data_IF_638045749315
#
_entry.id   IF_638045749315
#
_cell.length_a   1.000
_cell.length_b   1.000
_cell.length_c   1.000
_cell.angle_alpha   90.00
_cell.angle_beta   90.00
_cell.angle_gamma   90.00
#
_symmetry.space_group_name_H-M   'P 1'
#
loop_
_entity.id
_entity.type
_entity.pdbx_description
1 polymer ?
#
# COMPACT_ATOMS: atom_id res chain seq x y z
N UNK A 1 9.06 11.19 0.06
CA UNK A 1 8.07 10.92 1.46
C UNK A 1 8.03 9.33 1.21
N UNK A 2 7.65 8.68 2.20
CA UNK A 2 7.94 7.27 2.42
C UNK A 2 6.51 6.81 2.59
N UNK A 3 6.04 5.53 3.16
CA UNK A 3 4.94 4.71 3.69
C UNK A 3 5.48 3.82 4.29
N UNK A 4 5.76 3.59 5.74
CA UNK A 4 5.72 2.13 6.42
C UNK A 4 5.41 1.44 5.82
N UNK A 5 5.72 -0.39 6.15
CA UNK A 5 5.28 -1.47 5.68
C UNK A 5 5.03 -2.67 6.39
N UNK A 6 4.26 -3.31 6.76
CA UNK A 6 4.15 -4.56 7.81
C UNK A 6 3.59 -5.79 6.88
N UNK A 7 3.63 -6.74 7.84
CA UNK A 7 2.76 -8.35 7.00
C UNK A 7 1.55 -7.54 6.67
N UNK A 8 1.42 -7.89 5.30
CA UNK A 8 -0.13 -7.51 4.62
C UNK A 8 -0.51 -6.77 4.37
N UNK A 9 0.63 -5.69 3.40
CA UNK A 9 0.43 -4.08 3.45
C UNK A 9 0.36 -4.23 1.92
N UNK A 10 -0.81 -3.16 1.43
CA UNK A 10 -1.40 -3.01 0.33
C UNK A 10 -1.15 -1.28 0.26
N UNK A 11 0.29 -0.83 -0.82
CA UNK A 11 0.17 0.51 -0.98
C UNK A 11 -0.24 0.68 -2.58
N UNK A 12 -0.85 1.53 -2.39
CA UNK A 12 -1.95 2.34 -3.57
C UNK A 12 -1.34 3.82 -3.68
N UNK A 13 -1.59 4.46 -4.74
CA UNK A 13 -1.20 5.56 -5.06
C UNK A 13 -2.26 6.37 -4.56
N UNK A 14 -2.23 7.46 -4.13
CA UNK A 14 -3.35 8.74 -3.32
C UNK A 14 -3.97 9.48 -4.84
N UNK A 15 -3.19 9.24 -5.99
CA UNK A 15 -3.98 9.64 -7.15
C UNK A 15 -4.90 8.94 -7.86
N UNK A 16 -4.86 7.80 -7.35
CA UNK A 16 -5.29 6.74 -8.05
C UNK A 16 -6.95 6.68 -7.14
N UNK A 17 -6.79 7.43 -5.78
CA UNK A 17 -8.11 7.29 -5.11
C UNK A 17 -8.54 8.53 -4.96
N UNK A 18 -8.20 9.51 -5.01
CA UNK A 18 -8.76 10.97 -6.14
C UNK A 18 -9.33 10.62 -7.20
N UNK A 19 -8.83 10.22 -8.29
CA UNK A 19 -9.69 9.85 -9.28
C UNK A 19 -10.65 8.67 -9.20
N UNK A 20 -10.37 7.75 -8.57
CA UNK A 20 -11.69 6.49 -8.31
C UNK A 20 -12.76 6.39 -7.46
N UNK A 21 -12.87 7.38 -6.76
CA UNK A 21 -13.52 7.71 -5.94
C UNK A 21 -13.98 8.83 -5.13
N UNK A 22 -15.42 9.75 -5.91
CA UNK A 22 -16.00 10.59 -5.59
C UNK A 22 -15.55 11.16 -4.44
N UNK A 23 -15.07 12.38 -4.25
CA UNK A 23 -14.59 12.79 -3.02
C UNK A 23 -13.91 12.16 -2.14
N UNK A 24 -13.07 11.55 -3.01
CA UNK A 24 -11.08 10.97 -2.45
C UNK A 24 -11.14 10.39 -0.91
N UNK A 25 -9.85 10.54 -0.60
CA UNK A 25 -9.55 9.52 0.29
C UNK A 25 -10.53 9.62 1.37
N UNK A 26 -10.73 10.93 1.80
CA UNK A 26 -11.28 11.39 2.97
C UNK A 26 -13.07 10.84 2.75
N UNK A 27 -13.51 10.77 1.72
CA UNK A 27 -14.88 10.32 1.28
C UNK A 27 -14.80 8.51 1.94
N UNK A 28 -13.82 8.49 1.10
CA UNK A 28 -13.81 6.67 0.84
C UNK A 28 -13.42 6.32 2.63
N UNK A 29 -12.91 6.99 3.47
CA UNK A 29 -12.59 6.93 5.00
C UNK A 29 -14.51 6.93 5.48
N UNK A 30 -15.08 8.13 5.04
CA UNK A 30 -16.04 8.21 5.97
C UNK A 30 -17.24 7.23 5.86
N UNK A 31 -17.41 6.82 4.07
CA UNK A 31 -18.37 5.69 3.49
C UNK A 31 -18.11 4.35 3.93
N UNK A 32 -16.56 4.18 4.48
CA UNK A 32 -15.74 2.69 4.66
C UNK A 32 -15.97 2.50 6.22
N UNK A 33 -16.66 3.69 7.14
CA UNK A 33 -16.17 3.69 8.69
C UNK A 33 -14.16 3.77 9.07
N UNK A 34 -13.91 4.36 8.17
CA UNK A 34 -12.45 4.25 8.24
C UNK A 34 -11.68 2.81 8.36
N UNK A 35 -10.56 3.05 9.66
CA UNK A 35 -9.69 2.09 9.88
C UNK A 35 -10.32 0.56 10.73
N UNK A 36 -11.49 0.06 10.78
CA UNK A 36 -12.14 -0.90 11.03
C UNK A 36 -11.74 -1.91 10.73
N UNK A 37 -10.45 -2.68 11.32
CA UNK A 37 -10.01 -4.34 10.78
C UNK A 37 -8.43 -3.38 10.54
N UNK A 38 -8.50 -2.06 9.77
CA UNK A 38 -7.24 -1.96 9.03
C UNK A 38 -6.24 -1.08 9.54
N UNK A 39 -4.96 -0.95 9.78
CA UNK A 39 -4.13 0.49 9.96
C UNK A 39 -3.62 0.80 8.72
N UNK A 40 -4.24 2.36 8.70
CA UNK A 40 -4.15 3.17 7.63
C UNK A 40 -3.15 4.13 7.36
N UNK A 41 -2.07 4.71 7.25
CA UNK A 41 -1.53 5.49 6.93
C UNK A 41 -0.77 5.99 5.58
N UNK A 42 -0.94 7.48 5.23
CA UNK A 42 -1.08 8.26 4.07
C UNK A 42 0.05 9.07 3.64
N UNK A 43 0.91 9.53 3.02
CA UNK A 43 1.56 10.77 2.53
C UNK A 43 1.07 11.77 1.63
N UNK A 44 1.62 12.23 1.05
CA UNK A 44 0.90 13.32 0.01
C UNK A 44 0.75 12.38 -1.49
N UNK A 45 1.41 11.13 -1.59
CA UNK A 45 1.09 10.25 -2.80
C UNK A 45 0.86 8.66 -2.70
N UNK A 46 1.16 8.54 -1.30
CA UNK A 46 1.13 6.71 -1.20
C UNK A 46 -0.26 6.86 -0.23
N UNK A 47 -1.10 5.79 -0.05
CA UNK A 47 -1.68 4.95 0.74
C UNK A 47 -1.23 3.67 1.44
N UNK A 48 -1.06 3.46 2.09
CA UNK A 48 -0.71 2.34 2.51
C UNK A 48 -2.24 1.34 3.69
N UNK A 49 -2.56 0.22 2.95
CA UNK A 49 -3.63 -0.15 3.80
C UNK A 49 -2.99 -1.43 4.91
N UNK A 50 -2.74 -1.63 5.96
CA UNK A 50 -2.10 -2.75 6.48
C UNK A 50 -3.44 -3.88 7.00
N UNK A 51 -2.99 -5.05 7.04
CA UNK A 51 -4.32 -6.10 7.28
C UNK A 51 -3.57 -6.71 7.96
N UNK A 52 -4.27 -7.57 8.99
CA UNK A 52 -3.64 -8.54 10.49
C UNK A 52 -3.88 -9.51 10.27
N UNK A 53 -4.85 -10.19 8.59
CA UNK A 53 -4.65 -11.37 8.00
C UNK A 53 -4.22 -11.19 6.40
N UNK A 54 -3.86 -12.24 5.80
CA UNK A 54 -3.43 -12.57 4.83
C UNK A 54 -4.62 -12.18 3.75
N UNK A 55 -5.32 -12.84 4.09
CA UNK A 55 -7.09 -13.28 3.34
C UNK A 55 -7.47 -11.45 3.58
N UNK A 56 -7.71 -10.84 4.36
CA UNK A 56 -8.35 -9.38 4.40
C UNK A 56 -7.35 -8.65 3.61
N UNK A 57 -6.10 -8.83 3.28
CA UNK A 57 -5.27 -8.06 2.71
C UNK A 57 -5.49 -8.63 1.07
N UNK A 58 -5.68 -10.04 0.21
CA UNK A 58 -5.97 -10.14 -0.96
C UNK A 58 -7.32 -9.95 -1.04
N UNK A 59 -8.46 -9.84 -0.55
CA UNK A 59 -9.90 -9.12 -0.41
C UNK A 59 -9.69 -7.62 -0.73
N UNK A 60 -8.65 -7.30 0.18
CA UNK A 60 -8.36 -5.44 0.17
C UNK A 60 -7.71 -5.32 -1.44
N UNK A 61 -6.54 -5.91 -1.49
CA UNK A 61 -6.33 -5.85 -3.31
C UNK A 61 -7.55 -6.23 -4.31
N UNK A 62 -8.09 -6.79 -4.01
CA UNK A 62 -9.39 -7.25 -5.14
C UNK A 62 -10.37 -6.10 -5.20
N UNK A 63 -10.50 -5.45 -4.10
CA UNK A 63 -11.87 -4.63 -3.69
C UNK A 63 -10.77 -3.41 -4.65
N UNK A 64 -9.73 -2.88 -4.49
CA UNK A 64 -9.23 -2.08 -5.17
C UNK A 64 -9.39 -1.85 -6.53
N UNK A 65 -9.21 -3.45 -7.27
CA UNK A 65 -8.75 -3.42 -8.35
C UNK A 65 -9.90 -3.39 -8.83
N UNK A 66 -11.39 -4.13 -8.49
CA UNK A 66 -12.46 -3.87 -8.76
C UNK A 66 -13.43 -2.15 -9.07
N UNK A 67 -12.51 -1.28 -7.96
CA UNK A 67 -13.45 0.35 -8.30
C UNK A 67 -12.11 1.11 -9.25
N UNK A 68 -11.40 0.23 -9.98
CA UNK A 68 -10.84 0.58 -11.43
C UNK A 68 -9.21 0.92 -10.59
N UNK A 69 -8.83 0.62 -9.68
CA UNK A 69 -7.60 0.61 -8.88
C UNK A 69 -6.47 0.07 -10.16
N UNK A 70 -6.23 -0.01 -11.55
CA UNK A 70 -5.34 -0.57 -12.30
C UNK A 70 -4.20 0.36 -12.12
N UNK A 71 -2.44 -0.19 -10.73
CA UNK A 71 -1.62 0.57 -11.10
C UNK A 71 -0.74 0.69 -12.55
N UNK A 72 -0.36 1.33 -12.90
CA UNK A 72 0.05 1.20 -14.63
C UNK A 72 0.20 0.02 -14.98
N UNK A 73 0.21 -0.97 -15.07
CA UNK A 73 0.72 -1.90 -15.47
C UNK A 73 1.09 -2.08 -16.87
N UNK A 74 2.55 -2.05 -17.69
CA UNK A 74 3.14 -2.26 -18.44
C UNK A 74 3.46 -3.88 -18.88
N UNK A 75 1.65 -4.80 -19.29
CA UNK A 75 1.90 -6.12 -19.41
C UNK A 75 1.52 -6.92 -18.20
N UNK A 76 1.75 -6.79 -16.68
CA UNK A 76 1.32 -7.34 -15.66
C UNK A 76 -0.59 -7.35 -15.36
N UNK A 77 -0.45 -8.49 -14.52
CA UNK A 77 -2.16 -8.72 -13.91
C UNK A 77 -2.08 -7.48 -13.10
N UNK A 78 -3.53 -6.79 -12.96
CA UNK A 78 -4.08 -5.65 -11.94
C UNK A 78 -3.74 -5.88 -10.97
N UNK A 79 -3.65 -6.76 -9.76
CA UNK A 79 -3.21 -7.19 -8.34
C UNK A 79 -1.98 -7.35 -8.60
N UNK A 80 -0.67 -6.94 -9.48
CA UNK A 80 0.64 -7.66 -9.41
C UNK A 80 1.07 -5.76 -9.67
N UNK A 81 0.30 -4.51 -10.13
CA UNK A 81 -0.06 -3.15 -10.02
C UNK A 81 0.00 -2.60 -8.66
N UNK A 82 -0.78 -3.41 -7.77
CA UNK A 82 0.18 -2.92 -6.26
C UNK A 82 0.65 -3.81 -5.71
N UNK A 83 1.60 -2.71 -4.88
CA UNK A 83 2.41 -3.55 -3.91
C UNK A 83 1.91 -4.32 -2.57
N UNK A 84 1.41 -5.83 -2.69
CA UNK A 84 0.90 -6.33 -1.25
C UNK A 84 2.67 -6.65 -0.73
N UNK A 85 2.94 -6.03 -0.18
CA UNK A 85 4.25 -6.42 0.94
C UNK A 85 3.63 -7.69 1.90
N UNK A 86 4.21 -8.57 1.26
CA UNK A 86 4.43 -9.86 2.75
C UNK A 86 5.47 -9.78 3.26
N UNK A 87 5.62 -8.82 4.59
CA UNK A 87 6.69 -8.95 5.30
C UNK A 87 6.30 -10.48 6.19
N UNK A 88 7.76 -11.35 5.04
CA UNK A 88 7.74 -12.45 5.90
C UNK A 88 8.69 -12.04 6.65
N UNK A 89 9.14 -12.29 8.29
CA UNK A 89 10.23 -11.70 8.87
C UNK A 89 11.34 -12.86 8.67
N UNK A 90 11.23 -13.86 8.02
CA UNK A 90 12.04 -14.52 8.21
C UNK A 90 12.89 -15.01 6.56
N UNK A 91 11.85 -14.97 6.06
CA UNK A 91 12.20 -14.83 4.41
C UNK A 91 12.66 -13.52 3.64
N UNK A 92 12.53 -12.40 4.04
CA UNK A 92 12.51 -10.95 3.45
C UNK A 92 11.05 -11.43 2.59
N UNK A 93 10.75 -9.85 2.45
CA UNK A 93 9.41 -9.58 1.52
C UNK A 93 9.28 -10.29 0.64
N UNK A 94 8.27 -10.75 0.23
CA UNK A 94 7.33 -11.31 -0.71
C UNK A 94 6.78 -10.23 -1.80
N UNK A 95 7.32 -9.05 -2.43
CA UNK A 95 6.85 -8.38 -3.43
C UNK A 95 6.49 -9.59 -4.65
N UNK A 96 5.09 -9.06 -4.60
CA UNK A 96 4.88 -8.58 -6.42
C UNK A 96 5.69 -8.04 -6.82
N UNK A 97 6.50 -8.32 -8.30
CA UNK A 97 7.46 -7.59 -9.17
C UNK A 97 6.87 -6.23 -9.15
N UNK A 98 6.72 -5.31 -8.58
CA UNK A 98 6.33 -4.28 -8.67
C UNK A 98 7.52 -2.96 -9.17
N UNK A 99 7.20 -2.27 -9.78
CA UNK A 99 7.78 -1.55 -11.01
C UNK A 99 7.54 0.00 -10.84
N UNK A 100 6.79 0.68 -9.49
CA UNK A 100 7.04 1.89 -9.55
C UNK A 100 7.44 1.96 -8.21
N UNK A 101 7.36 1.06 -7.23
CA UNK A 101 8.00 1.17 -5.94
C UNK A 101 9.67 0.82 -5.68
N UNK A 102 9.99 1.70 -5.34
CA UNK A 102 11.29 1.35 -4.16
C UNK A 102 10.83 0.80 -2.63
N UNK A 103 11.54 -0.29 -2.21
CA UNK A 103 11.23 -0.67 -0.79
C UNK A 103 13.09 -0.60 -0.49
N UNK A 104 12.47 -0.72 1.40
CA UNK A 104 13.58 -1.05 2.31
C UNK A 104 13.04 -1.99 3.39
N UNK A 105 13.91 -3.06 3.68
CA UNK A 105 13.98 -4.13 4.62
C UNK A 105 14.72 -4.15 5.80
N UNK A 106 15.38 -3.02 5.77
CA UNK A 106 16.02 -2.68 6.95
C UNK A 106 15.16 -1.74 7.81
N UNK A 107 14.25 -0.75 7.27
CA UNK A 107 13.65 -0.41 7.59
C UNK A 107 12.39 -0.11 7.18
N UNK A 108 11.64 -1.39 7.25
CA UNK A 108 10.18 -1.65 6.36
C UNK A 108 9.37 -0.26 5.40
N UNK A 109 9.86 -0.16 4.99
CA UNK A 109 8.87 1.36 4.13
C UNK A 109 8.92 0.87 2.54
N UNK A 110 8.08 1.56 2.02
CA UNK A 110 8.22 1.95 0.56
C UNK A 110 8.07 3.59 0.19
N UNK A 111 8.86 3.57 -1.54
CA UNK A 111 8.44 5.11 -1.99
C UNK A 111 7.98 4.81 -3.08
N UNK A 112 7.93 5.92 -3.99
CA UNK A 112 8.26 5.83 -5.92
C UNK A 112 9.28 5.44 -6.20
N UNK A 113 8.84 4.94 -6.85
CA UNK A 113 10.85 4.65 -7.59
C UNK A 113 11.41 5.77 -8.28
N UNK A 114 12.76 6.23 -8.59
CA UNK A 114 13.24 7.29 -8.72
C UNK A 114 12.76 8.27 -8.31
N UNK A 115 12.24 8.75 -6.86
CA UNK A 115 12.39 9.72 -5.78
C UNK A 115 13.02 9.25 -4.79
N UNK A 116 13.64 10.01 -3.73
CA UNK A 116 14.03 9.98 -2.43
C UNK A 116 12.62 9.46 -1.40
N UNK A 117 12.91 8.67 -0.61
CA UNK A 117 12.09 8.04 0.46
C UNK A 117 12.06 9.35 1.26
N UNK A 118 12.65 10.59 1.93
CA UNK A 118 12.58 11.39 2.78
C UNK A 118 12.00 10.58 4.17
N UNK A 119 11.18 11.41 5.06
CA UNK A 119 10.64 10.80 6.20
C UNK A 119 9.59 9.94 6.05
N UNK A 120 9.53 9.15 6.69
CA UNK A 120 8.33 7.71 7.16
C UNK A 120 7.49 8.08 7.25
N UNK A 121 6.12 8.32 6.77
CA UNK A 121 4.37 7.95 7.43
C UNK A 121 4.52 7.11 7.62
N UNK A 122 3.76 6.66 8.87
CA UNK A 122 3.07 4.70 9.96
C UNK A 122 3.78 5.14 11.14
N UNK A 123 3.38 3.94 11.68
CA UNK A 123 4.35 3.56 13.23
C UNK A 123 5.61 3.40 12.93
N UNK A 124 6.48 3.76 13.99
CA UNK A 124 7.77 3.69 13.82
C UNK A 124 8.43 2.43 14.30
N UNK A 125 8.47 1.09 13.28
CA UNK A 125 9.01 0.12 13.22
C UNK A 125 10.51 -0.30 13.81
N UNK A 126 10.90 -0.07 15.29
CA UNK A 126 11.96 -0.52 15.45
C UNK A 126 12.37 -1.60 14.89
N UNK A 127 13.60 -2.00 14.59
CA UNK A 127 13.92 -3.63 14.38
C UNK A 127 13.93 -4.30 15.65
N UNK A 128 13.15 -5.26 15.72
CA UNK A 128 13.36 -6.01 17.15
C UNK A 128 14.68 -6.86 16.49
#
# INVERSE_FOLDING_TARGET
MAVAVYCFTVVVPLSSIERGYPGGLMAWFQETGGADGKRIWFDDKLVAFCYYDPSLSYNGVRAWVDLGFAGNTKGKCIEEALLCAQVDMQLGVLSADVDWLEFNSAQPSAWIKGTSPGRIVGPKVSAL
#
